data_IF_620246654923
#
_entry.id   IF_620246654923
#
_cell.length_a   1.000
_cell.length_b   1.000
_cell.length_c   1.000
_cell.angle_alpha   90.00
_cell.angle_beta   90.00
_cell.angle_gamma   90.00
#
_symmetry.space_group_name_H-M   'P 1'
#
loop_
_entity.id
_entity.type
_entity.pdbx_description
1 polymer ?
#
# COMPACT_ATOMS: atom_id res chain seq x y z
N UNK A 1 -0.66 21.67 4.86
CA UNK A 1 -1.91 20.67 5.68
C UNK A 1 -1.53 19.72 4.26
N UNK A 2 -1.33 18.29 4.24
CA UNK A 2 -1.32 17.40 3.16
C UNK A 2 -2.77 17.04 3.03
N UNK A 3 -3.25 16.16 1.94
CA UNK A 3 -4.51 15.81 1.90
C UNK A 3 -4.20 14.40 1.54
N UNK A 4 -5.35 13.46 1.49
CA UNK A 4 -5.01 12.20 1.35
C UNK A 4 -4.57 12.15 -0.23
N UNK A 5 -5.28 12.98 -1.19
CA UNK A 5 -4.25 12.92 -2.36
C UNK A 5 -3.57 13.21 -2.67
N UNK A 6 -2.44 14.08 -1.49
CA UNK A 6 -0.81 13.69 -1.61
C UNK A 6 -0.28 12.76 -0.77
N UNK A 7 -0.99 12.14 0.05
CA UNK A 7 -0.66 10.93 1.26
C UNK A 7 -0.57 10.05 0.57
N UNK A 8 -1.62 9.45 -0.11
CA UNK A 8 -1.87 7.89 -0.22
C UNK A 8 -0.88 7.68 -1.14
N UNK A 9 -0.62 8.16 -2.57
CA UNK A 9 0.79 8.04 -3.16
C UNK A 9 1.52 7.95 -2.54
N UNK A 10 2.30 8.37 -1.77
CA UNK A 10 3.31 8.57 -0.95
C UNK A 10 3.76 7.59 -0.28
N UNK A 11 2.26 7.05 0.39
CA UNK A 11 2.22 5.45 0.88
C UNK A 11 2.30 4.61 0.50
N UNK A 12 1.90 4.45 -1.08
CA UNK A 12 2.04 3.39 -2.01
C UNK A 12 3.05 3.38 -2.87
N UNK A 13 3.66 4.66 -2.88
CA UNK A 13 5.54 4.32 -3.38
C UNK A 13 6.32 4.02 -2.13
N UNK A 14 6.21 3.84 -0.88
CA UNK A 14 7.14 3.56 0.14
C UNK A 14 6.30 2.34 0.31
N UNK A 15 5.23 1.59 0.13
CA UNK A 15 5.09 0.06 0.09
C UNK A 15 5.49 -0.84 -0.91
N UNK A 16 5.75 0.05 -1.98
CA UNK A 16 6.40 -0.43 -3.35
C UNK A 16 7.57 -0.87 -3.28
N UNK A 17 8.28 -0.29 -2.43
CA UNK A 17 10.05 -0.45 -1.85
C UNK A 17 9.80 -1.40 -1.09
N UNK A 18 9.47 -1.24 0.41
CA UNK A 18 9.09 -2.35 1.35
C UNK A 18 8.74 -3.94 0.26
N UNK A 19 8.07 -3.90 -0.70
CA UNK A 19 8.01 -4.94 -1.30
C UNK A 19 8.98 -5.48 -1.78
N UNK A 20 10.03 -4.92 -2.26
CA UNK A 20 11.37 -4.96 -2.95
C UNK A 20 12.03 -6.45 -1.77
N UNK A 21 12.06 -5.63 -0.66
CA UNK A 21 12.89 -5.96 1.10
C UNK A 21 12.03 -6.91 1.22
N UNK A 22 10.77 -7.53 0.88
CA UNK A 22 9.86 -8.66 1.20
C UNK A 22 10.38 -10.02 0.71
N UNK A 23 10.78 -9.31 -0.73
CA UNK A 23 10.76 -10.06 -2.23
C UNK A 23 12.27 -10.85 -1.81
N UNK A 24 13.13 -10.03 -1.98
CA UNK A 24 14.65 -10.13 -1.34
C UNK A 24 15.22 -10.97 -0.19
N UNK A 25 13.65 -11.25 0.90
CA UNK A 25 14.42 -12.34 1.90
C UNK A 25 13.60 -14.03 1.48
N UNK A 26 12.94 -13.58 -0.06
CA UNK A 26 13.19 -15.17 -0.22
C UNK A 26 11.58 -15.54 0.06
N UNK A 27 11.71 -17.23 0.71
CA UNK A 27 10.55 -17.89 0.95
C UNK A 27 10.13 -17.17 2.43
N UNK A 28 10.64 -17.29 3.35
CA UNK A 28 10.54 -16.53 4.71
C UNK A 28 9.60 -15.11 4.62
N UNK A 29 9.89 -14.59 3.11
CA UNK A 29 9.17 -13.11 2.94
C UNK A 29 8.28 -13.38 2.63
N UNK A 30 7.73 -14.22 1.70
CA UNK A 30 6.75 -14.29 0.67
C UNK A 30 5.20 -14.04 1.09
N UNK A 31 5.10 -14.63 2.07
CA UNK A 31 3.73 -14.27 2.90
C UNK A 31 3.61 -12.17 3.28
N UNK A 32 4.56 -11.95 3.86
CA UNK A 32 4.48 -10.67 3.65
C UNK A 32 4.68 -9.38 2.43
N UNK A 33 5.56 -9.82 1.71
CA UNK A 33 4.87 -9.72 0.66
C UNK A 33 3.75 -9.78 -0.15
N UNK A 34 2.74 -10.84 -0.16
CA UNK A 34 1.67 -10.79 -0.59
C UNK A 34 0.45 -9.54 0.18
N UNK A 35 0.74 -9.71 1.16
CA UNK A 35 -0.45 -8.49 2.47
C UNK A 35 0.14 -7.24 1.79
N UNK A 36 1.33 -6.48 1.46
CA UNK A 36 2.06 -5.45 0.69
C UNK A 36 0.94 -5.36 -0.40
N UNK A 37 1.37 -6.71 -1.39
CA UNK A 37 0.45 -6.48 -2.62
C UNK A 37 -0.77 -6.60 -3.09
N UNK A 38 -1.51 -6.82 -1.90
CA UNK A 38 -3.01 -7.16 -1.88
C UNK A 38 -3.51 -5.27 -1.49
N UNK A 39 -2.61 -5.22 -0.46
CA UNK A 39 -3.15 -3.64 0.36
C UNK A 39 -2.97 -2.61 -1.02
N UNK A 40 -1.72 -2.84 -2.00
CA UNK A 40 -1.36 -2.15 -2.91
C UNK A 40 -2.41 -2.17 -3.92
N UNK A 41 -3.04 -3.21 -4.53
CA UNK A 41 -4.05 -3.13 -5.36
C UNK A 41 -5.16 -2.86 -4.76
N UNK A 42 -5.52 -3.16 -3.44
CA UNK A 42 -6.75 -2.27 -3.20
C UNK A 42 -6.58 -0.71 -2.93
N UNK A 43 -5.76 -0.07 -2.99
CA UNK A 43 -5.40 0.85 -2.91
C UNK A 43 -5.17 1.82 -4.23
N UNK A 44 -5.01 0.73 -4.99
CA UNK A 44 -4.76 1.58 -6.49
C UNK A 44 -6.55 1.45 -7.07
N UNK A 45 -7.07 0.70 -6.78
CA UNK A 45 -8.58 0.29 -6.92
C UNK A 45 -9.84 1.38 -6.58
N UNK A 46 -9.13 1.98 -5.39
CA UNK A 46 -10.09 3.00 -4.41
C UNK A 46 -9.56 4.01 -5.08
N UNK A 47 -8.17 4.42 -5.84
CA UNK A 47 -8.20 5.50 -6.05
C UNK A 47 -8.51 5.63 -7.80
N UNK A 48 -8.30 4.65 -8.90
CA UNK A 48 -9.18 4.60 -10.11
C UNK A 48 -10.61 4.88 -9.50
N UNK A 49 -11.23 4.28 -8.87
CA UNK A 49 -12.50 4.75 -8.44
C UNK A 49 -13.30 5.79 -8.30
N UNK A 50 -12.34 6.36 -7.67
CA UNK A 50 -12.61 8.07 -6.54
C UNK A 50 -13.23 7.66 -5.36
N UNK A 51 -13.34 6.54 -4.55
CA UNK A 51 -14.38 6.71 -3.91
C UNK A 51 -13.21 7.04 -2.45
N UNK A 52 -13.39 8.17 -1.96
CA UNK A 52 -12.65 8.54 -1.19
C UNK A 52 -12.80 7.74 0.60
N UNK A 53 -13.69 7.25 0.55
CA UNK A 53 -13.88 6.46 2.15
C UNK A 53 -12.71 5.17 1.75
N UNK A 54 -12.76 4.78 0.68
CA UNK A 54 -12.23 3.49 -0.29
C UNK A 54 -10.65 3.63 0.37
N UNK A 55 -10.20 4.79 -0.14
CA UNK A 55 -9.51 5.29 -0.14
C UNK A 55 -8.41 5.43 1.42
N UNK A 56 -9.39 6.24 1.91
CA UNK A 56 -8.72 6.67 4.10
C UNK A 56 -8.60 5.41 4.21
N UNK A 57 -9.43 4.13 3.96
CA UNK A 57 -9.41 2.28 4.26
C UNK A 57 -7.75 2.04 3.54
N UNK A 58 -7.47 2.41 2.64
CA UNK A 58 -6.33 1.69 2.02
C UNK A 58 -5.04 2.61 2.86
N UNK A 59 -5.42 3.49 2.76
CA UNK A 59 -4.20 4.46 3.20
C UNK A 59 -4.20 4.12 4.84
N UNK A 60 -4.58 3.91 5.64
CA UNK A 60 -4.92 3.30 6.83
C UNK A 60 -3.99 1.84 6.94
N UNK A 61 -4.63 1.20 5.80
CA UNK A 61 -4.28 0.08 5.56
C UNK A 61 -2.40 0.10 5.30
N UNK A 62 -2.06 0.83 4.41
CA UNK A 62 -1.05 0.62 3.88
C UNK A 62 0.09 1.49 4.89
N UNK A 63 -0.42 1.97 6.04
CA UNK A 63 0.53 2.72 7.09
C UNK A 63 1.21 1.61 7.99
N UNK A 64 0.57 0.60 8.13
CA UNK A 64 0.16 -0.52 8.88
C UNK A 64 1.24 -1.73 8.50
N UNK A 65 1.44 -1.48 7.36
CA UNK A 65 3.10 -2.27 7.02
C UNK A 65 4.31 -1.46 7.81
N UNK A 66 5.48 -2.67 8.30
CA UNK A 66 6.66 -2.40 8.25
C UNK A 66 7.71 -2.95 7.65
#
# INVERSE_FOLDING_TARGET
MHTLGDELPKQQARCRELLVIYKEIGPSGAFGAAMIEQSLREADQAVISGDVVAMLRAYARLKNHE
#
